data_IF_364975431568
#
_entry.id   IF_364975431568
#
_cell.length_a   1.000
_cell.length_b   1.000
_cell.length_c   1.000
_cell.angle_alpha   90.00
_cell.angle_beta   90.00
_cell.angle_gamma   90.00
#
_symmetry.space_group_name_H-M   'P 1'
#
loop_
_entity.id
_entity.type
_entity.pdbx_description
1 polymer ?
#
# COMPACT_ATOMS: atom_id res chain seq x y z
N UNK A 1 -13.61 -21.45 8.02
CA UNK A 1 -13.11 -21.17 6.88
C UNK A 1 -12.67 -19.66 7.14
N UNK A 2 -11.47 -18.49 7.36
CA UNK A 2 -11.56 -17.49 7.57
C UNK A 2 -11.63 -17.51 5.59
N UNK A 3 -12.03 -16.29 5.23
CA UNK A 3 -11.51 -15.97 3.65
C UNK A 3 -10.72 -15.12 3.42
N UNK A 4 -10.31 -15.14 2.01
CA UNK A 4 -9.24 -14.03 1.77
C UNK A 4 -9.31 -12.35 2.30
N UNK A 5 -7.84 -12.45 2.63
CA UNK A 5 -8.31 -10.56 3.35
C UNK A 5 -8.41 -9.83 1.60
N UNK A 6 -10.01 -9.34 2.05
CA UNK A 6 -10.02 -7.98 1.34
C UNK A 6 -10.22 -6.95 1.79
N UNK A 7 -9.91 -5.62 0.97
CA UNK A 7 -10.35 -4.41 1.38
C UNK A 7 -11.55 -4.25 1.60
N UNK A 8 -11.88 -3.08 2.18
CA UNK A 8 -13.36 -2.80 3.18
C UNK A 8 -14.47 -3.00 1.57
N UNK A 9 -13.97 -1.97 0.28
CA UNK A 9 -14.49 -1.99 -0.57
C UNK A 9 -15.22 -2.85 -1.58
N UNK A 10 -14.44 -4.03 -1.43
CA UNK A 10 -14.59 -5.41 -2.26
C UNK A 10 -14.07 -5.01 -3.60
N UNK A 11 -12.38 -4.47 -3.66
CA UNK A 11 -11.25 -4.38 -5.16
C UNK A 11 -10.45 -5.17 -4.80
N UNK A 12 -10.13 -5.64 -5.76
CA UNK A 12 -8.80 -6.03 -5.31
C UNK A 12 -7.97 -5.07 -4.95
N UNK A 13 -6.59 -6.01 -4.34
CA UNK A 13 -5.45 -5.25 -3.94
C UNK A 13 -5.00 -4.05 -4.64
N UNK A 14 -4.67 -4.18 -5.57
CA UNK A 14 -4.29 -3.66 -6.70
C UNK A 14 -5.11 -2.40 -6.66
N UNK A 15 -6.34 -2.59 -7.43
CA UNK A 15 -7.53 -1.37 -7.41
C UNK A 15 -7.85 -0.92 -5.98
N UNK A 16 -7.65 -0.91 -4.85
CA UNK A 16 -7.48 -0.38 -3.51
C UNK A 16 -6.44 0.72 -3.63
N UNK A 17 -4.88 0.22 -3.74
CA UNK A 17 -3.75 0.50 -3.84
C UNK A 17 -3.81 1.71 -4.55
N UNK A 18 -4.50 1.60 -6.13
CA UNK A 18 -4.33 2.35 -7.22
C UNK A 18 -5.45 3.50 -6.72
N UNK A 19 -6.37 3.31 -6.32
CA UNK A 19 -7.64 4.05 -5.79
C UNK A 19 -6.97 4.83 -4.70
N UNK A 20 -6.20 4.66 -3.43
CA UNK A 20 -5.62 5.05 -2.71
C UNK A 20 -4.63 6.20 -3.38
N UNK A 21 -3.57 5.93 -3.81
CA UNK A 21 -2.87 6.82 -4.45
C UNK A 21 -3.46 7.58 -5.38
N UNK A 22 -4.73 7.81 -6.18
CA UNK A 22 -5.34 8.93 -6.42
C UNK A 22 -6.30 9.91 -5.93
N UNK A 23 -7.02 8.97 -4.97
CA UNK A 23 -7.29 9.77 -3.88
C UNK A 23 -6.56 11.06 -3.46
N UNK A 24 -5.09 10.71 -3.03
CA UNK A 24 -3.93 11.30 -2.07
C UNK A 24 -3.64 12.36 -3.03
N UNK A 25 -3.78 11.52 -4.40
CA UNK A 25 -3.36 12.74 -5.44
C UNK A 25 -4.02 14.11 -5.99
N UNK A 26 -5.41 13.34 -5.07
CA UNK A 26 -6.75 14.85 -5.63
C UNK A 26 -6.95 15.05 -4.93
N UNK A 27 -6.45 14.84 -3.37
CA UNK A 27 -6.84 15.82 -2.44
C UNK A 27 -5.34 16.30 -2.07
N UNK A 28 -3.86 16.36 -2.60
CA UNK A 28 -2.97 17.32 -2.87
C UNK A 28 -3.58 18.02 -4.07
N UNK A 29 -4.34 18.42 -4.66
CA UNK A 29 -4.21 18.89 -6.04
C UNK A 29 -3.31 19.11 -7.08
N UNK A 30 -2.48 17.67 -7.00
CA UNK A 30 -1.66 17.39 -8.46
C UNK A 30 -2.50 16.36 -9.65
N UNK A 31 -3.34 15.95 -9.13
CA UNK A 31 -4.26 14.52 -10.07
C UNK A 31 -4.47 15.46 -11.16
N UNK A 32 -3.88 14.84 -12.54
CA UNK A 32 -5.09 15.57 -13.77
C UNK A 32 -4.93 14.08 -14.89
N UNK A 33 -6.16 14.35 -15.62
CA UNK A 33 -6.38 12.95 -16.88
C UNK A 33 -5.51 12.69 -17.63
N UNK A 34 -5.19 13.82 -17.91
CA UNK A 34 -4.50 14.74 -19.35
C UNK A 34 -2.84 14.58 -19.07
N UNK A 35 -2.37 14.65 -17.47
CA UNK A 35 -0.93 14.63 -16.96
C UNK A 35 0.11 13.88 -17.20
N UNK A 36 0.99 13.49 -16.78
CA UNK A 36 2.04 12.85 -16.38
C UNK A 36 1.36 11.52 -15.87
N UNK A 37 1.41 10.31 -17.00
CA UNK A 37 0.84 8.84 -16.78
C UNK A 37 2.01 8.15 -16.03
N UNK A 38 1.60 7.81 -14.69
CA UNK A 38 2.41 7.04 -13.66
C UNK A 38 1.68 5.71 -13.51
N UNK A 39 2.20 4.76 -13.77
CA UNK A 39 1.86 3.08 -13.94
C UNK A 39 2.81 2.42 -12.39
N UNK A 40 1.96 1.86 -11.69
CA UNK A 40 2.50 1.47 -10.35
C UNK A 40 2.40 -0.43 -10.73
N UNK A 41 3.44 -1.40 -10.78
CA UNK A 41 3.28 -2.46 -10.41
C UNK A 41 3.55 -2.70 -8.50
N UNK A 42 3.00 -3.82 -8.54
CA UNK A 42 2.93 -4.33 -7.38
C UNK A 42 3.80 -5.28 -7.17
N UNK A 43 4.97 -5.36 -6.63
CA UNK A 43 6.31 -5.89 -7.03
C UNK A 43 6.57 -6.92 -5.80
N UNK A 44 6.11 -6.66 -4.53
CA UNK A 44 5.87 -7.46 -3.56
C UNK A 44 4.60 -6.94 -2.49
N UNK A 45 4.40 -8.02 -1.96
CA UNK A 45 3.05 -8.18 -0.85
C UNK A 45 3.08 -9.28 -0.13
N UNK A 46 3.80 -8.82 1.50
CA UNK A 46 3.30 -10.10 2.13
C UNK A 46 3.12 -9.66 3.89
N UNK A 47 2.69 -10.86 3.89
CA UNK A 47 2.19 -9.98 5.72
C UNK A 47 2.58 -11.29 6.32
N UNK A 48 2.60 -11.02 7.76
CA UNK A 48 2.19 -11.77 8.81
C UNK A 48 1.47 -11.27 9.92
N UNK A 49 0.62 -12.67 10.37
CA UNK A 49 0.01 -12.22 11.29
C UNK A 49 0.05 -12.24 12.84
N UNK A 50 1.57 -12.80 12.55
CA UNK A 50 2.27 -13.49 13.72
C UNK A 50 3.78 -13.01 13.77
N UNK A 51 4.27 -12.01 14.20
CA UNK A 51 5.91 -11.54 14.44
C UNK A 51 6.17 -11.10 15.54
N UNK A 52 6.78 -11.97 16.54
CA UNK A 52 7.36 -12.17 17.64
C UNK A 52 5.99 -12.57 18.76
N UNK A 53 5.51 -12.02 19.75
CA UNK A 53 4.54 -12.81 20.20
C UNK A 53 3.07 -11.95 20.21
N UNK A 54 3.15 -10.79 19.97
CA UNK A 54 1.94 -10.41 19.50
C UNK A 54 1.66 -9.03 18.47
N UNK A 55 2.82 -8.85 17.34
CA UNK A 55 2.99 -7.95 16.33
C UNK A 55 2.23 -8.83 15.05
N UNK A 56 1.98 -8.11 14.11
CA UNK A 56 2.28 -8.56 12.85
C UNK A 56 2.81 -7.37 11.58
N UNK A 57 2.90 -7.92 10.32
CA UNK A 57 3.74 -6.96 9.48
C UNK A 57 2.64 -7.27 8.30
N UNK A 58 2.93 -6.16 7.37
CA UNK A 58 2.55 -5.77 5.87
C UNK A 58 4.37 -5.50 5.66
N UNK A 59 4.63 -6.36 4.38
CA UNK A 59 5.62 -5.73 3.41
C UNK A 59 4.93 -5.39 2.32
N UNK A 60 4.72 -4.00 1.64
CA UNK A 60 4.76 -3.96 0.22
C UNK A 60 5.62 -3.01 -0.47
N UNK A 61 5.56 -3.68 -1.71
CA UNK A 61 6.69 -2.76 -2.47
C UNK A 61 5.90 -2.77 -4.05
N UNK A 62 6.18 -1.39 -4.24
CA UNK A 62 5.71 -0.97 -5.69
C UNK A 62 6.87 -0.22 -6.67
N UNK A 63 6.70 -0.53 -8.10
CA UNK A 63 7.62 0.33 -8.94
C UNK A 63 6.76 0.75 -9.64
N UNK A 64 6.80 2.23 -9.64
CA UNK A 64 6.66 3.03 -10.30
C UNK A 64 7.34 3.60 -11.46
N UNK A 65 6.63 3.82 -12.50
CA UNK A 65 7.14 4.12 -13.88
C UNK A 65 6.20 5.12 -14.51
N UNK A 66 6.86 6.04 -14.67
CA UNK A 66 6.06 7.37 -15.16
C UNK A 66 6.14 7.42 -16.67
N UNK A 67 5.69 8.07 -17.40
CA UNK A 67 5.88 7.88 -19.28
C UNK A 67 6.57 8.73 -19.14
N UNK A 68 7.33 10.14 -18.62
CA UNK A 68 8.56 10.93 -18.99
C UNK A 68 9.95 10.06 -19.11
N UNK A 69 9.72 8.35 -18.43
CA UNK A 69 10.92 7.71 -18.35
C UNK A 69 11.72 7.39 -17.25
N UNK A 70 11.20 8.37 -16.35
CA UNK A 70 11.39 7.82 -14.81
C UNK A 70 10.93 6.59 -14.24
N UNK A 71 11.95 5.99 -13.05
CA UNK A 71 11.36 4.79 -12.33
C UNK A 71 11.63 5.24 -10.94
N UNK A 72 10.70 5.01 -10.18
CA UNK A 72 10.99 4.92 -8.38
C UNK A 72 10.65 3.62 -8.06
N UNK A 73 11.23 3.05 -7.38
CA UNK A 73 10.86 1.31 -6.93
C UNK A 73 11.02 1.76 -5.03
N UNK A 74 9.70 1.33 -4.39
CA UNK A 74 9.39 2.06 -2.91
C UNK A 74 9.09 0.56 -2.35
N UNK A 75 9.87 0.56 -0.89
CA UNK A 75 9.46 -0.80 -0.40
C UNK A 75 8.62 0.21 1.26
N UNK A 76 7.71 -0.78 1.61
CA UNK A 76 7.15 -0.27 3.20
C UNK A 76 6.70 -1.47 4.04
N UNK A 77 7.14 -1.47 4.93
CA UNK A 77 7.09 -2.34 5.99
C UNK A 77 6.29 -1.86 6.98
N UNK A 78 5.25 -1.88 7.11
CA UNK A 78 4.22 -1.69 8.14
C UNK A 78 3.82 -2.42 9.23
N UNK A 79 4.08 -1.99 10.47
CA UNK A 79 4.11 -2.81 11.75
C UNK A 79 2.70 -2.67 12.49
N UNK A 80 1.93 -4.12 12.77
CA UNK A 80 0.81 -3.51 13.83
C UNK A 80 0.80 -4.03 14.84
N UNK A 81 -0.43 -4.08 15.71
CA UNK A 81 -0.28 -4.83 16.59
C UNK A 81 -1.49 -6.08 16.25
N UNK A 82 -0.84 -7.45 17.29
CA UNK A 82 -1.75 -8.47 16.75
C UNK A 82 -2.69 -9.29 17.66
N UNK A 83 -2.69 -10.55 17.33
CA UNK A 83 -3.27 -11.34 18.93
C UNK A 83 -2.85 -12.33 18.85
N UNK A 84 -3.04 -13.01 20.13
CA UNK A 84 -2.92 -14.43 20.74
C UNK A 84 -3.34 -15.61 19.90
N UNK A 85 -4.76 -15.22 19.93
CA UNK A 85 -5.80 -16.05 19.38
C UNK A 85 -5.92 -15.96 17.63
N UNK A 86 -5.93 -17.18 17.02
CA UNK A 86 -5.93 -16.98 15.11
C UNK A 86 -6.96 -15.93 14.64
N UNK A 87 -8.16 -16.09 15.15
CA UNK A 87 -9.24 -15.05 14.84
C UNK A 87 -8.94 -13.40 15.15
N UNK A 88 -8.75 -12.88 15.74
CA UNK A 88 -7.84 -11.42 16.63
C UNK A 88 -6.77 -11.65 15.48
N UNK A 89 -5.68 -12.16 15.07
CA UNK A 89 -4.75 -12.18 14.63
C UNK A 89 -4.96 -11.95 12.83
N UNK A 90 -5.78 -12.84 12.55
CA UNK A 90 -6.89 -12.59 10.94
C UNK A 90 -7.25 -11.02 11.26
N UNK A 91 -7.90 -10.76 11.95
CA UNK A 91 -8.95 -9.44 11.76
C UNK A 91 -7.92 -8.19 12.19
N UNK A 92 -6.79 -8.41 12.87
CA UNK A 92 -5.65 -7.76 12.91
C UNK A 92 -5.15 -7.32 11.59
N UNK A 93 -4.92 -8.71 11.29
CA UNK A 93 -3.87 -7.64 9.54
C UNK A 93 -4.98 -7.54 8.63
N UNK A 94 -6.24 -8.05 8.49
CA UNK A 94 -6.90 -7.34 7.86
C UNK A 94 -7.21 -5.67 7.76
N UNK A 95 -7.51 -5.59 9.29
CA UNK A 95 -7.71 -4.45 9.65
C UNK A 95 -6.22 -3.45 9.53
N UNK A 96 -5.36 -4.02 8.94
CA UNK A 96 -4.17 -3.70 9.26
C UNK A 96 -3.21 -3.00 7.59
N UNK A 97 -4.47 -3.53 6.49
CA UNK A 97 -4.41 -3.42 5.71
C UNK A 97 -4.36 -1.98 4.78
N UNK A 98 -5.23 -1.35 5.03
CA UNK A 98 -5.03 -0.22 4.93
C UNK A 98 -4.26 0.92 5.42
N UNK A 99 -4.18 1.05 6.60
CA UNK A 99 -3.11 2.17 6.98
C UNK A 99 -1.85 1.77 6.69
N UNK A 100 -1.65 0.11 6.14
CA UNK A 100 -0.29 -0.26 5.85
C UNK A 100 -0.09 0.55 4.30
N UNK A 101 -1.22 0.38 3.76
CA UNK A 101 -1.28 1.21 1.97
C UNK A 101 -0.89 2.36 2.58
N UNK A 102 -1.79 3.69 3.32
CA UNK A 102 -1.51 4.94 3.09
C UNK A 102 0.09 4.91 4.01
N UNK A 103 0.75 4.21 5.23
CA UNK A 103 2.12 4.43 5.13
C UNK A 103 3.18 4.25 4.12
N UNK A 104 2.58 3.44 2.92
CA UNK A 104 3.18 2.87 2.04
C UNK A 104 2.85 4.47 1.30
N UNK A 105 2.04 4.90 0.84
CA UNK A 105 1.64 6.17 -0.25
C UNK A 105 2.32 7.22 0.33
N UNK A 106 3.06 7.66 1.54
CA UNK A 106 3.50 8.03 2.85
C UNK A 106 5.02 8.47 2.22
N UNK A 107 5.48 7.11 2.20
CA UNK A 107 6.61 6.95 2.14
C UNK A 107 7.06 6.76 1.04
N UNK A 108 6.04 6.67 -0.20
CA UNK A 108 5.85 7.02 -1.40
C UNK A 108 6.75 8.63 -2.19
N UNK A 109 5.21 9.62 -1.45
CA UNK A 109 5.44 10.69 -1.73
C UNK A 109 6.43 11.70 -1.06
N UNK A 110 6.66 11.03 -0.03
CA UNK A 110 8.01 11.33 0.56
C UNK A 110 9.06 11.37 0.17
N UNK A 111 9.36 10.25 -0.70
CA UNK A 111 10.58 9.73 -1.29
C UNK A 111 11.26 11.21 -2.25
N UNK A 112 12.56 11.94 -2.22
CA UNK A 112 12.70 12.85 -2.90
C UNK A 112 12.54 12.50 -4.40
N UNK A 113 12.89 11.35 -4.97
CA UNK A 113 12.96 10.79 -6.11
C UNK A 113 11.12 11.09 -6.56
N UNK A 114 10.31 11.18 -5.91
CA UNK A 114 9.07 11.21 -6.36
C UNK A 114 8.74 12.40 -7.34
N UNK A 115 9.21 13.43 -6.76
CA UNK A 115 8.99 14.70 -7.72
C UNK A 115 9.38 14.87 -8.98
N UNK A 116 10.56 13.32 -9.19
CA UNK A 116 10.99 13.54 -11.04
C UNK A 116 9.65 12.27 -11.65
N UNK A 117 9.01 11.68 -10.83
CA UNK A 117 7.64 10.85 -11.57
C UNK A 117 6.83 12.00 -12.44
N UNK A 118 7.01 13.08 -11.85
CA UNK A 118 5.61 14.08 -12.35
C UNK A 118 5.72 14.55 -13.36
#
# INVERSE_FOLDING_TARGET
MMGPIEPADGLSISAFISKAFNDELKMAEIYSESGTKITGDITKIDFSSVSGLTNGYWDISVSLKSSNGKSLLVSNRYEFKSGFDAITACNATADALSPAVQDLIKATVSNPQFASLL
#
